data_IF_869993878535
#
_entry.id   IF_869993878535
#
_cell.length_a   1.000
_cell.length_b   1.000
_cell.length_c   1.000
_cell.angle_alpha   90.00
_cell.angle_beta   90.00
_cell.angle_gamma   90.00
#
_symmetry.space_group_name_H-M   'P 1'
#
loop_
_entity.id
_entity.type
_entity.pdbx_description
1 polymer ?
#
# COMPACT_ATOMS: atom_id res chain seq x y z
N UNK A 1 -1.67 10.02 76.58
CA UNK A 1 -2.92 10.20 75.80
C UNK A 1 -2.88 9.43 74.45
N UNK A 2 -3.64 8.03 74.61
CA UNK A 2 -4.24 7.71 73.64
C UNK A 2 -4.23 7.60 72.21
N UNK A 3 -4.21 6.15 71.54
CA UNK A 3 -4.12 5.01 70.67
C UNK A 3 -5.14 5.79 69.42
N UNK A 4 -4.32 5.73 68.11
CA UNK A 4 -5.51 4.98 66.97
C UNK A 4 -4.82 5.25 65.61
N UNK A 5 -4.15 4.32 65.09
CA UNK A 5 -4.47 2.95 64.42
C UNK A 5 -5.43 3.37 62.71
N UNK A 6 -4.91 2.67 61.94
CA UNK A 6 -5.86 2.05 60.89
C UNK A 6 -5.19 2.03 59.66
N UNK A 7 -4.19 1.42 59.27
CA UNK A 7 -4.59 0.21 58.15
C UNK A 7 -5.70 -0.24 57.17
N UNK A 8 -5.28 0.08 56.02
CA UNK A 8 -6.26 -0.35 54.68
C UNK A 8 -5.04 -0.17 53.25
N UNK A 9 -4.04 -1.84 53.21
CA UNK A 9 -4.72 -2.67 52.23
C UNK A 9 -5.43 -2.60 50.96
N UNK A 10 -4.34 -3.00 50.27
CA UNK A 10 -5.04 -3.34 48.66
C UNK A 10 -4.99 -2.43 47.61
N UNK A 11 -4.82 -2.38 46.42
CA UNK A 11 -4.31 -3.12 45.58
C UNK A 11 -3.51 -3.03 44.41
N UNK A 12 -2.58 -4.33 43.80
CA UNK A 12 -1.74 -5.04 43.70
C UNK A 12 -3.04 -5.21 42.07
N UNK A 13 -2.58 -4.31 41.25
CA UNK A 13 -3.37 -4.68 39.78
C UNK A 13 -2.03 -3.95 38.45
N UNK A 14 -1.28 -4.01 38.23
CA UNK A 14 -1.36 -4.85 36.57
C UNK A 14 -1.87 -3.55 35.20
N UNK A 15 -0.86 -2.76 35.24
CA UNK A 15 -1.05 -1.94 33.80
C UNK A 15 0.17 -2.77 33.09
N UNK A 16 -0.23 -3.93 32.72
CA UNK A 16 0.19 -4.26 31.46
C UNK A 16 -0.13 -3.25 30.80
N UNK A 17 1.10 -2.44 30.10
CA UNK A 17 0.77 -1.79 28.73
C UNK A 17 1.00 -2.63 28.16
N UNK A 18 -0.16 -2.71 27.64
CA UNK A 18 -0.54 -3.92 26.42
C UNK A 18 0.67 -3.13 25.03
N UNK A 19 1.64 -3.83 25.00
CA UNK A 19 2.35 -4.22 23.72
C UNK A 19 1.49 -4.51 22.90
N UNK A 20 0.49 -3.75 22.27
CA UNK A 20 0.20 -4.15 21.27
C UNK A 20 1.66 -4.34 20.19
N UNK A 21 2.16 -5.52 20.21
CA UNK A 21 2.67 -5.88 18.68
C UNK A 21 1.76 -5.86 17.43
N UNK A 22 1.61 -4.52 17.22
CA UNK A 22 0.84 -4.67 15.61
C UNK A 22 1.47 -5.54 15.11
N UNK A 23 1.12 -6.91 14.65
CA UNK A 23 1.78 -7.75 13.66
C UNK A 23 1.93 -6.90 12.74
N UNK A 24 2.93 -6.62 11.76
CA UNK A 24 2.67 -5.49 10.85
C UNK A 24 2.67 -6.73 9.90
N UNK A 25 2.01 -7.42 9.50
CA UNK A 25 1.18 -8.60 8.20
C UNK A 25 0.83 -7.68 7.07
N UNK A 26 1.44 -8.10 6.21
CA UNK A 26 1.27 -7.51 4.44
C UNK A 26 0.28 -7.49 4.48
N UNK A 27 -0.87 -7.03 3.74
CA UNK A 27 -1.90 -7.26 2.68
C UNK A 27 -1.98 -8.92 2.41
N UNK A 28 -3.11 -9.39 2.40
CA UNK A 28 -3.37 -10.44 1.58
C UNK A 28 -3.49 -10.27 -0.26
N UNK A 29 -3.58 -11.00 -0.93
CA UNK A 29 -3.84 -10.69 -2.14
C UNK A 29 -5.45 -10.74 -2.47
N UNK A 30 -5.93 -11.58 -1.71
CA UNK A 30 -7.73 -10.96 -1.65
C UNK A 30 -7.88 -9.78 -1.04
N UNK A 31 -7.39 -9.04 -0.60
CA UNK A 31 -7.77 -7.93 0.48
C UNK A 31 -7.27 -6.93 -0.79
N UNK A 32 -6.26 -6.79 -1.15
CA UNK A 32 -5.35 -5.78 -2.35
C UNK A 32 -6.67 -5.96 -3.47
N UNK A 33 -7.21 -7.42 -4.15
CA UNK A 33 -7.76 -7.50 -5.28
C UNK A 33 -9.19 -6.87 -4.49
N UNK A 34 -9.63 -6.68 -3.62
CA UNK A 34 -11.06 -6.19 -3.05
C UNK A 34 -10.89 -4.70 -3.43
N UNK A 35 -10.01 -4.59 -2.39
CA UNK A 35 -9.52 -2.88 -1.99
C UNK A 35 -9.21 -1.74 -3.78
N UNK A 36 -8.05 -2.52 -4.12
CA UNK A 36 -7.78 -1.72 -5.45
C UNK A 36 -8.66 -1.47 -6.39
N UNK A 37 -9.86 -2.23 -6.57
CA UNK A 37 -10.80 -2.16 -7.84
C UNK A 37 -12.35 -1.12 -7.18
N UNK A 38 -11.98 -0.97 -5.48
CA UNK A 38 -13.50 0.16 -4.97
C UNK A 38 -13.15 1.29 -5.55
N UNK A 39 -12.23 1.82 -6.04
CA UNK A 39 -12.46 3.30 -6.71
C UNK A 39 -11.71 3.82 -8.07
N UNK A 40 -10.99 5.00 -7.95
CA UNK A 40 -10.23 5.99 -8.67
C UNK A 40 -8.92 6.61 -8.27
N UNK A 41 -8.19 6.19 -8.58
CA UNK A 41 -6.49 6.16 -7.90
C UNK A 41 -5.97 7.36 -8.35
N UNK A 42 -4.59 8.14 -8.20
CA UNK A 42 -3.86 8.72 -8.37
C UNK A 42 -2.48 8.87 -8.20
N UNK A 43 -1.42 8.88 -8.94
CA UNK A 43 0.00 8.84 -8.08
C UNK A 43 0.19 9.81 -6.62
N UNK A 44 0.09 9.17 -5.78
CA UNK A 44 0.81 10.04 -4.67
C UNK A 44 2.16 9.93 -4.64
N UNK A 45 2.88 9.37 -4.97
CA UNK A 45 4.61 9.56 -4.91
C UNK A 45 4.73 8.56 -5.78
N UNK A 46 6.32 8.85 -6.48
CA UNK A 46 7.10 7.81 -7.25
C UNK A 46 8.47 8.10 -7.24
N UNK A 47 8.92 7.09 -6.47
CA UNK A 47 10.48 7.54 -6.27
C UNK A 47 11.29 6.29 -6.71
N UNK A 48 12.33 6.42 -7.67
CA UNK A 48 13.01 5.82 -8.24
C UNK A 48 14.45 5.70 -8.63
N UNK A 49 15.27 4.53 -7.92
CA UNK A 49 16.70 4.94 -8.16
C UNK A 49 16.93 6.47 -7.51
N UNK A 50 16.31 6.47 -6.27
CA UNK A 50 16.81 8.14 -5.50
C UNK A 50 16.39 9.23 -6.17
N UNK A 51 15.43 9.41 -7.50
CA UNK A 51 14.89 10.27 -7.92
C UNK A 51 13.48 10.34 -7.55
N UNK A 52 12.85 11.39 -7.69
CA UNK A 52 11.20 11.95 -7.57
C UNK A 52 10.43 12.10 -8.93
N UNK A 53 9.59 11.25 -9.35
CA UNK A 53 8.92 11.01 -10.87
C UNK A 53 7.56 11.40 -10.59
N UNK A 54 7.26 11.65 -9.03
CA UNK A 54 5.67 11.83 -8.90
C UNK A 54 4.57 13.31 -9.87
N UNK A 55 5.51 14.15 -10.27
CA UNK A 55 4.99 15.13 -10.92
C UNK A 55 4.91 14.79 -12.64
N UNK A 56 5.57 14.22 -13.48
CA UNK A 56 5.17 13.25 -14.39
C UNK A 56 4.00 12.57 -14.80
N UNK A 57 3.25 12.25 -13.70
CA UNK A 57 1.56 11.60 -13.32
C UNK A 57 0.73 12.59 -13.06
N UNK A 58 0.97 13.78 -12.92
CA UNK A 58 0.39 14.65 -12.54
C UNK A 58 -0.71 14.81 -13.58
N UNK A 59 -2.46 14.43 -13.15
CA UNK A 59 -3.95 14.31 -13.48
C UNK A 59 -4.36 12.86 -14.24
N UNK A 60 -2.60 12.07 -14.23
CA UNK A 60 -3.55 10.82 -14.48
C UNK A 60 -4.06 9.69 -13.50
N UNK A 61 -4.94 8.97 -14.03
CA UNK A 61 -6.24 8.05 -12.82
C UNK A 61 -5.53 6.87 -13.15
N UNK A 62 -5.87 5.87 -12.74
CA UNK A 62 -5.72 4.60 -12.80
C UNK A 62 -7.15 4.26 -12.43
N UNK A 63 -7.91 3.43 -12.87
CA UNK A 63 -9.42 2.47 -12.59
C UNK A 63 -8.87 1.11 -12.68
N UNK A 64 -8.36 0.32 -11.41
CA UNK A 64 -8.24 -1.36 -11.72
C UNK A 64 -9.78 -1.55 -11.47
N UNK A 65 -10.14 -2.52 -12.64
CA UNK A 65 -11.57 -3.22 -12.59
C UNK A 65 -11.28 -5.20 -12.31
N UNK A 66 -12.39 -5.41 -12.29
CA UNK A 66 -12.49 -6.65 -11.44
C UNK A 66 -12.41 -7.45 -13.18
N UNK A 67 -11.34 -8.69 -13.39
CA UNK A 67 -11.32 -9.34 -14.04
C UNK A 67 -9.24 -8.93 -14.77
N UNK A 68 -9.11 -8.47 -13.68
CA UNK A 68 -7.79 -7.83 -14.55
C UNK A 68 -7.87 -7.19 -15.07
N UNK A 69 -8.35 -5.99 -15.83
CA UNK A 69 -8.13 -4.81 -16.79
C UNK A 69 -7.92 -3.56 -15.67
N UNK A 70 -6.94 -2.84 -16.36
CA UNK A 70 -6.68 -1.85 -15.58
C UNK A 70 -7.02 -0.34 -16.57
N UNK A 71 -7.61 0.47 -16.64
CA UNK A 71 -7.57 1.76 -17.29
C UNK A 71 -6.81 2.67 -16.99
N UNK A 72 -6.08 3.75 -17.70
CA UNK A 72 -5.61 4.48 -17.43
C UNK A 72 -5.88 6.08 -18.29
N UNK A 73 -6.16 6.77 -17.73
CA UNK A 73 -6.94 8.30 -18.18
C UNK A 73 -6.63 9.27 -17.88
N UNK A 74 -6.31 10.62 -18.38
CA UNK A 74 -5.53 11.98 -18.48
C UNK A 74 -4.91 12.30 -19.86
N UNK A 75 -3.80 12.62 -19.98
CA UNK A 75 -3.06 12.85 -20.45
C UNK A 75 -2.65 11.78 -21.42
N UNK A 76 -2.30 10.55 -20.73
CA UNK A 76 -2.60 9.36 -21.29
C UNK A 76 -3.47 9.29 -21.08
N UNK A 77 -4.24 7.85 -22.05
CA UNK A 77 -5.42 7.03 -22.27
C UNK A 77 -4.49 6.19 -22.72
N UNK A 78 -5.10 4.94 -21.91
CA UNK A 78 -4.60 3.63 -22.61
C UNK A 78 -4.89 2.73 -21.39
N UNK A 79 -5.41 1.19 -21.65
CA UNK A 79 -5.38 -0.04 -20.90
C UNK A 79 -4.55 -0.61 -20.55
N UNK A 80 -4.57 -1.55 -19.73
CA UNK A 80 -3.27 -1.95 -19.11
C UNK A 80 -3.80 -3.83 -18.42
N UNK A 81 -3.47 -4.86 -18.16
CA UNK A 81 -3.58 -5.64 -17.06
C UNK A 81 -2.96 -5.99 -15.55
N UNK A 82 -3.56 -6.35 -14.89
CA UNK A 82 -3.24 -6.20 -13.74
C UNK A 82 -3.70 -7.59 -12.75
N UNK A 83 -2.44 -8.17 -11.81
CA UNK A 83 -3.15 -9.14 -11.08
C UNK A 83 -2.40 -8.95 -9.63
N UNK A 84 -3.42 -10.01 -8.52
CA UNK A 84 -2.01 -10.29 -7.80
C UNK A 84 -1.40 -11.87 -7.31
N UNK A 85 -0.44 -11.82 -7.10
CA UNK A 85 0.12 -13.47 -7.27
C UNK A 85 -0.35 -14.30 -5.97
N UNK A 86 -0.92 -15.15 -6.06
CA UNK A 86 -1.41 -15.98 -5.50
C UNK A 86 -0.51 -16.74 -4.72
N UNK A 87 -0.45 -17.00 -3.46
CA UNK A 87 0.66 -17.49 -2.42
C UNK A 87 1.96 -16.88 -1.91
N UNK A 88 1.84 -15.68 -2.68
CA UNK A 88 2.83 -15.17 -2.41
C UNK A 88 2.84 -13.99 -1.23
N UNK A 89 3.87 -14.46 0.09
CA UNK A 89 4.01 -13.59 1.04
C UNK A 89 5.34 -13.28 0.95
N UNK A 90 5.76 -11.94 0.49
CA UNK A 90 4.68 -10.56 0.88
C UNK A 90 3.84 -10.77 0.01
N UNK A 91 2.63 -10.15 -0.52
CA UNK A 91 1.61 -10.39 -1.78
C UNK A 91 2.74 -9.30 -2.73
N UNK A 92 2.68 -9.77 -3.81
CA UNK A 92 3.08 -8.92 -4.95
C UNK A 92 1.43 -8.50 -5.79
N UNK A 93 1.94 -7.47 -6.64
CA UNK A 93 1.22 -6.81 -7.51
C UNK A 93 1.66 -6.57 -9.05
N UNK A 94 1.48 -7.43 -9.78
CA UNK A 94 1.71 -6.90 -10.98
C UNK A 94 0.81 -6.33 -11.83
N UNK A 95 1.47 -5.50 -12.71
CA UNK A 95 0.77 -4.71 -13.78
C UNK A 95 1.20 -4.35 -15.13
N UNK A 96 1.07 -4.44 -16.36
CA UNK A 96 0.98 -4.01 -17.56
C UNK A 96 0.63 -3.52 -18.22
N UNK A 97 1.62 -2.50 -18.97
CA UNK A 97 1.00 -1.44 -20.15
C UNK A 97 1.54 -1.76 -21.62
N UNK A 98 1.01 -1.10 -22.35
CA UNK A 98 1.53 -1.55 -23.92
C UNK A 98 2.81 -0.78 -24.08
N UNK A 99 4.08 -1.25 -24.90
CA UNK A 99 5.16 -0.61 -24.67
C UNK A 99 4.83 0.41 -25.58
N UNK A 100 4.05 1.03 -26.18
CA UNK A 100 3.80 1.89 -26.81
C UNK A 100 3.56 3.48 -25.96
N UNK A 101 3.48 2.99 -24.31
CA UNK A 101 3.15 4.13 -23.78
C UNK A 101 4.24 4.05 -22.65
N UNK A 102 5.50 4.37 -23.23
CA UNK A 102 6.61 4.40 -22.01
C UNK A 102 6.66 5.27 -20.40
N UNK A 103 5.92 6.33 -21.07
CA UNK A 103 5.89 6.62 -19.27
C UNK A 103 5.05 6.05 -18.32
N UNK A 104 4.47 4.71 -18.31
CA UNK A 104 3.89 3.70 -17.90
C UNK A 104 5.14 2.90 -17.17
N UNK A 105 6.03 2.55 -17.80
CA UNK A 105 6.95 1.49 -18.22
C UNK A 105 7.35 1.02 -16.49
N UNK A 106 7.26 2.53 -15.78
CA UNK A 106 7.89 1.87 -14.29
C UNK A 106 6.69 0.94 -13.52
N UNK A 107 5.44 0.95 -13.91
CA UNK A 107 4.50 0.24 -13.52
C UNK A 107 4.42 -1.02 -14.11
N UNK A 108 4.93 -1.33 -14.98
CA UNK A 108 5.41 -2.39 -15.58
C UNK A 108 6.23 -3.69 -14.67
N UNK A 109 5.91 -3.77 -13.34
CA UNK A 109 6.87 -4.38 -12.47
C UNK A 109 6.17 -5.30 -11.30
N UNK A 110 6.97 -6.31 -10.52
CA UNK A 110 6.77 -7.00 -9.60
C UNK A 110 6.81 -6.08 -8.30
N UNK A 111 6.01 -5.39 -7.85
CA UNK A 111 5.41 -4.55 -6.99
C UNK A 111 5.37 -5.24 -5.90
N UNK A 112 5.83 -5.33 -4.32
CA UNK A 112 5.22 -5.67 -3.10
C UNK A 112 4.60 -4.85 -2.83
N UNK A 113 3.19 -5.15 -2.22
CA UNK A 113 2.30 -4.52 -1.69
C UNK A 113 2.93 -4.42 -0.26
N UNK A 114 3.03 -3.31 0.33
CA UNK A 114 3.14 -2.88 1.78
C UNK A 114 2.00 -2.28 2.41
N UNK A 115 1.29 -1.92 1.80
CA UNK A 115 -0.15 -1.34 2.87
C UNK A 115 -1.13 -1.53 1.94
N UNK A 116 -2.39 -2.14 2.14
CA UNK A 116 -3.21 -1.52 0.92
C UNK A 116 -4.60 -0.93 2.15
N UNK A 117 -4.81 0.07 2.06
CA UNK A 117 -6.25 0.18 2.81
C UNK A 117 -7.46 1.26 1.87
N UNK A 118 -8.85 1.54 1.94
CA UNK A 118 -9.70 2.73 1.42
C UNK A 118 -9.04 3.70 1.09
N UNK A 119 -7.79 4.51 1.26
CA UNK A 119 -7.33 5.94 0.77
C UNK A 119 -5.92 5.11 0.22
N UNK A 120 -4.89 4.72 0.34
CA UNK A 120 -3.48 4.33 -0.26
C UNK A 120 -3.71 2.68 -0.08
N UNK A 121 -2.78 2.68 -1.46
CA UNK A 121 -1.89 1.63 -1.61
C UNK A 121 -0.49 1.76 -2.10
N UNK A 122 0.36 1.40 -0.78
CA UNK A 122 1.77 1.37 -0.97
C UNK A 122 2.57 0.14 -1.65
N UNK A 123 3.02 0.45 -2.28
CA UNK A 123 4.37 -0.36 -3.16
C UNK A 123 5.49 -0.12 -3.09
N UNK A 124 6.27 -1.23 -2.83
CA UNK A 124 7.73 -1.50 -3.03
C UNK A 124 8.48 -2.38 -4.15
N UNK A 125 9.30 -2.09 -4.43
CA UNK A 125 9.76 -2.97 -5.37
C UNK A 125 10.45 -3.97 -5.02
N UNK A 126 10.27 -5.37 -5.90
CA UNK A 126 10.93 -6.55 -5.77
C UNK A 126 12.04 -6.78 -5.61
N UNK A 127 12.92 -5.66 -5.74
CA UNK A 127 14.37 -5.87 -5.89
C UNK A 127 15.05 -5.98 -5.01
N UNK A 128 16.79 -6.24 -4.49
CA UNK A 128 17.49 -5.78 -3.56
C UNK A 128 18.21 -5.15 -3.96
N UNK A 129 18.12 -3.48 -4.39
CA UNK A 129 18.33 -1.89 -4.54
C UNK A 129 19.35 -1.49 -3.30
N UNK A 130 20.17 -0.69 -3.29
CA UNK A 130 20.30 -0.29 -1.88
C UNK A 130 19.68 1.81 -1.58
N UNK A 131 18.47 1.28 -2.62
CA UNK A 131 17.74 2.56 -2.78
C UNK A 131 16.38 2.02 -3.26
N UNK A 132 16.05 1.82 -1.99
CA UNK A 132 14.26 1.61 -2.42
C UNK A 132 13.24 2.01 -2.96
N UNK A 133 13.06 1.73 -3.91
CA UNK A 133 12.09 2.56 -4.84
C UNK A 133 10.47 2.02 -4.28
N UNK A 134 9.66 3.18 -4.44
CA UNK A 134 8.65 3.26 -3.66
C UNK A 134 7.50 3.99 -4.92
N UNK A 135 5.88 2.76 -4.90
CA UNK A 135 4.86 3.91 -5.82
C UNK A 135 3.95 3.93 -4.32
N UNK A 136 2.98 5.06 -4.31
CA UNK A 136 2.08 5.29 -3.10
C UNK A 136 1.03 5.40 -4.62
N UNK A 137 -0.27 4.73 -4.84
CA UNK A 137 -1.43 4.83 -4.97
C UNK A 137 -2.38 6.00 -4.13
N UNK A 138 -2.78 6.83 -4.18
CA UNK A 138 -4.03 7.93 -3.47
C UNK A 138 -5.23 7.82 -4.32
N UNK A 139 -6.13 6.87 -3.24
CA UNK A 139 -7.82 7.24 -3.64
C UNK A 139 -8.23 8.83 -3.87
N UNK A 140 -9.06 8.98 -4.95
CA UNK A 140 -9.47 10.51 -5.19
C UNK A 140 -10.83 10.32 -5.28
N UNK A 141 -11.51 9.08 -5.36
CA UNK A 141 -13.21 9.43 -4.44
C UNK A 141 -13.41 8.81 -2.75
#
# INVERSE_FOLDING_TARGET
>A
MIHRNSIFTFVFLLSVAWMFSACAKNPSPKRVEKKIVEGTWKIGQAKVDGETLTASYNGVKFVFRDYGTIDVSGEIATAGSWYCGEGDDPTLLFMSFPISEPTLSLFSDDWIVDEMSTRECILRRNESTTQEDVLVFRRID
#
